data_IF_483371094968
#
_entry.id   IF_483371094968
#
_cell.length_a   1.000
_cell.length_b   1.000
_cell.length_c   1.000
_cell.angle_alpha   90.00
_cell.angle_beta   90.00
_cell.angle_gamma   90.00
#
_symmetry.space_group_name_H-M   'P 1'
#
loop_
_entity.id
_entity.type
_entity.pdbx_description
1 polymer ?
#
# COMPACT_ATOMS: atom_id res chain seq x y z
N UNK A 1 -9.49 -19.24 35.65
CA UNK A 1 -10.08 -20.32 34.77
C UNK A 1 -9.44 -19.65 32.99
N UNK A 2 -8.92 -20.88 32.57
CA UNK A 2 -8.33 -20.72 31.45
C UNK A 2 -9.37 -20.41 30.37
N UNK A 3 -9.16 -18.75 29.52
CA UNK A 3 -9.72 -18.65 28.43
C UNK A 3 -8.97 -19.20 27.66
N UNK A 4 -9.13 -20.66 26.95
CA UNK A 4 -9.05 -21.34 25.73
C UNK A 4 -8.67 -20.33 24.58
N UNK A 5 -7.69 -19.93 23.78
CA UNK A 5 -7.94 -19.56 22.89
C UNK A 5 -8.57 -20.01 22.06
N UNK A 6 -9.85 -20.18 21.45
CA UNK A 6 -10.29 -20.66 20.41
C UNK A 6 -9.26 -20.32 18.94
N UNK A 7 -9.05 -21.23 18.23
CA UNK A 7 -8.52 -20.73 17.14
C UNK A 7 -9.35 -20.56 16.48
N UNK A 8 -8.91 -18.93 15.84
CA UNK A 8 -10.45 -18.57 14.26
C UNK A 8 -10.82 -19.81 13.55
N UNK A 9 -12.09 -20.10 13.25
CA UNK A 9 -12.26 -21.30 12.65
C UNK A 9 -12.07 -21.78 11.29
N UNK A 10 -11.49 -20.75 11.00
CA UNK A 10 -11.32 -20.75 9.81
C UNK A 10 -9.34 -20.65 9.50
N UNK A 11 -8.51 -20.65 10.24
CA UNK A 11 -6.86 -20.27 9.90
C UNK A 11 -6.51 -21.08 9.09
N UNK A 12 -7.04 -22.38 8.82
CA UNK A 12 -6.13 -23.28 7.12
C UNK A 12 -6.85 -22.94 6.20
N UNK A 13 -8.03 -22.05 6.45
CA UNK A 13 -8.83 -21.29 5.40
C UNK A 13 -8.43 -20.22 4.59
N UNK A 14 -7.65 -19.58 5.86
CA UNK A 14 -7.08 -17.93 5.96
C UNK A 14 -5.45 -18.62 5.27
N UNK A 15 -5.12 -19.66 5.53
CA UNK A 15 -4.12 -19.61 4.87
C UNK A 15 -3.82 -20.23 3.55
N UNK A 16 -4.76 -20.80 3.17
CA UNK A 16 -4.72 -21.10 1.72
C UNK A 16 -5.23 -20.36 0.49
N UNK A 17 -6.20 -19.12 1.09
CA UNK A 17 -6.52 -18.33 0.41
C UNK A 17 -5.47 -17.27 0.07
N UNK A 18 -4.70 -17.18 1.63
CA UNK A 18 -3.73 -15.65 1.05
C UNK A 18 -2.53 -16.68 0.21
N UNK A 19 -2.29 -18.18 0.25
CA UNK A 19 -1.07 -18.58 -0.17
C UNK A 19 -1.86 -18.46 -1.93
N UNK A 20 -2.98 -19.00 -2.05
CA UNK A 20 -3.69 -18.32 -3.52
C UNK A 20 -3.65 -16.82 -3.96
N UNK A 21 -3.39 -15.65 -3.30
CA UNK A 21 -3.51 -14.91 -3.36
C UNK A 21 -2.33 -14.38 -4.19
N UNK A 22 -1.18 -14.56 -3.15
CA UNK A 22 0.32 -14.44 -3.28
C UNK A 22 0.59 -15.17 -4.91
N UNK A 23 0.31 -16.80 -5.26
CA UNK A 23 0.36 -17.26 -5.91
C UNK A 23 -0.33 -16.89 -7.66
N UNK A 24 -1.23 -15.81 -7.65
CA UNK A 24 -1.77 -15.08 -8.27
C UNK A 24 -1.35 -14.25 -9.12
N UNK A 25 -1.17 -13.13 -7.78
CA UNK A 25 -0.30 -12.28 -8.18
C UNK A 25 1.19 -12.37 -8.77
N UNK A 26 2.02 -13.68 -8.17
CA UNK A 26 3.29 -13.88 -8.86
C UNK A 26 2.80 -14.90 -10.34
N UNK A 27 1.74 -15.34 -10.42
CA UNK A 27 1.80 -15.57 -11.93
C UNK A 27 1.39 -14.92 -12.98
N UNK A 28 0.67 -13.64 -12.30
CA UNK A 28 0.65 -12.36 -13.58
C UNK A 28 1.80 -11.84 -13.48
N UNK A 29 2.67 -11.59 -12.15
CA UNK A 29 3.93 -10.62 -12.54
C UNK A 29 5.32 -11.42 -12.62
N UNK A 30 5.23 -12.53 -12.28
CA UNK A 30 6.66 -13.04 -12.31
C UNK A 30 7.21 -12.92 -13.88
N UNK A 31 6.36 -13.61 -15.00
CA UNK A 31 7.07 -13.25 -16.06
C UNK A 31 7.76 -12.32 -16.76
N UNK A 32 6.88 -11.00 -16.31
CA UNK A 32 7.51 -9.72 -16.39
C UNK A 32 8.52 -9.74 -15.76
N UNK A 33 8.99 -10.08 -14.76
CA UNK A 33 10.45 -9.80 -13.73
C UNK A 33 11.42 -11.35 -13.87
N UNK A 34 11.00 -12.67 -14.65
CA UNK A 34 11.89 -13.17 -14.92
C UNK A 34 12.85 -13.02 -16.45
N UNK A 35 11.44 -12.31 -17.61
CA UNK A 35 11.92 -12.08 -18.26
C UNK A 35 12.55 -10.56 -18.59
N UNK A 36 13.12 -9.82 -17.42
CA UNK A 36 13.12 -8.36 -17.37
C UNK A 36 12.31 -7.87 -17.87
N UNK A 37 11.00 -7.90 -18.48
CA UNK A 37 10.23 -6.65 -19.32
C UNK A 37 9.13 -6.14 -18.38
N UNK A 38 9.38 -5.06 -18.38
CA UNK A 38 8.81 -3.50 -17.72
C UNK A 38 6.96 -4.02 -18.27
N UNK A 39 6.57 -4.35 -16.97
CA UNK A 39 4.74 -4.97 -16.67
C UNK A 39 3.98 -4.50 -17.39
N UNK A 40 4.42 -2.66 -18.41
CA UNK A 40 3.40 -2.38 -19.72
C UNK A 40 4.51 -2.23 -20.41
N UNK A 41 4.52 -2.16 -21.54
CA UNK A 41 5.40 -2.47 -22.90
C UNK A 41 5.73 -0.61 -23.09
N UNK A 42 7.14 -0.76 -23.13
CA UNK A 42 7.86 0.81 -23.09
C UNK A 42 8.22 1.91 -21.31
N UNK A 43 9.44 2.08 -21.49
CA UNK A 43 9.80 2.73 -19.94
C UNK A 43 9.60 3.87 -20.66
N UNK A 44 8.99 4.59 -22.03
CA UNK A 44 9.24 5.88 -22.80
C UNK A 44 7.88 5.67 -23.02
N UNK A 45 6.48 5.65 -22.58
CA UNK A 45 5.51 6.47 -22.11
C UNK A 45 5.24 7.16 -21.13
N UNK A 46 4.95 8.40 -21.15
CA UNK A 46 4.10 9.28 -20.06
C UNK A 46 5.66 9.56 -19.21
N UNK A 47 5.01 9.52 -17.90
CA UNK A 47 5.81 10.18 -16.36
C UNK A 47 6.64 9.33 -16.08
N UNK A 48 6.35 8.08 -16.01
CA UNK A 48 7.42 7.03 -15.89
C UNK A 48 8.63 6.94 -17.15
N UNK A 49 8.71 7.74 -17.62
CA UNK A 49 10.21 7.60 -18.50
C UNK A 49 10.23 8.99 -18.85
N UNK A 50 9.75 9.73 -18.51
CA UNK A 50 10.17 11.37 -19.10
C UNK A 50 10.54 11.96 -17.05
N UNK A 51 10.15 11.55 -16.14
CA UNK A 51 10.04 12.00 -15.28
C UNK A 51 10.49 10.82 -14.31
N UNK A 52 10.12 9.64 -13.54
CA UNK A 52 10.54 9.26 -12.79
C UNK A 52 11.41 7.92 -13.24
N UNK A 53 12.17 7.44 -14.57
CA UNK A 53 13.27 7.02 -14.78
C UNK A 53 14.05 7.76 -14.64
N UNK A 54 14.41 9.30 -14.85
CA UNK A 54 15.74 9.76 -14.82
C UNK A 54 15.83 10.16 -13.49
N UNK A 55 14.87 10.48 -12.42
CA UNK A 55 14.76 10.72 -11.14
C UNK A 55 15.29 9.59 -10.25
N UNK A 56 14.96 8.02 -10.84
CA UNK A 56 15.38 7.29 -10.32
C UNK A 56 16.83 6.38 -10.40
N UNK A 57 17.24 7.26 -11.56
CA UNK A 57 18.97 7.05 -11.95
C UNK A 57 19.83 7.75 -11.18
N UNK A 58 18.97 8.90 -11.01
CA UNK A 58 19.50 10.13 -9.81
C UNK A 58 19.87 9.83 -8.45
N UNK A 59 18.60 8.83 -8.32
CA UNK A 59 18.84 8.78 -6.87
C UNK A 59 19.62 7.71 -6.74
N UNK A 60 19.93 6.26 -7.52
CA UNK A 60 21.18 5.67 -7.72
C UNK A 60 22.04 5.85 -7.93
N UNK A 61 22.64 7.32 -8.08
CA UNK A 61 24.27 7.50 -8.26
C UNK A 61 24.46 8.31 -7.24
N UNK A 62 23.08 9.21 -6.13
CA UNK A 62 23.37 9.82 -5.17
C UNK A 62 23.72 9.10 -4.07
N UNK A 63 23.08 8.33 -3.95
CA UNK A 63 23.06 7.68 -2.46
C UNK A 63 24.40 6.79 -1.93
N UNK A 64 24.52 5.98 -2.92
CA UNK A 64 26.14 5.21 -3.05
C UNK A 64 27.28 5.81 -3.32
N UNK A 65 26.90 7.32 -3.26
CA UNK A 65 27.96 8.20 -3.35
C UNK A 65 28.47 9.29 -1.92
N UNK A 66 27.74 8.67 -1.37
CA UNK A 66 27.71 9.17 0.06
C UNK A 66 26.71 11.06 -0.37
N UNK A 67 26.10 11.49 -1.38
CA UNK A 67 26.00 12.42 -1.70
C UNK A 67 24.14 12.75 -1.52
N UNK A 68 23.18 12.85 -0.40
CA UNK A 68 22.21 13.19 -0.24
C UNK A 68 21.37 13.90 -1.74
N UNK A 69 20.82 13.45 -1.85
CA UNK A 69 20.02 14.11 -3.05
C UNK A 69 19.00 15.22 -2.90
N UNK A 70 19.61 16.58 -2.32
CA UNK A 70 18.99 17.82 -2.09
C UNK A 70 18.58 18.31 -3.28
N UNK A 71 19.32 18.64 -4.17
CA UNK A 71 19.68 19.39 -5.23
C UNK A 71 19.72 18.15 -6.71
N UNK A 72 18.94 18.77 -7.83
CA UNK A 72 19.18 17.91 -8.94
C UNK A 72 19.88 18.76 -9.81
N UNK A 73 20.94 18.90 -10.54
CA UNK A 73 21.31 20.10 -11.01
C UNK A 73 21.37 19.67 -12.89
N UNK A 74 20.52 18.42 -13.11
CA UNK A 74 20.40 17.45 -14.67
C UNK A 74 18.80 18.63 -14.94
N UNK A 75 18.09 18.78 -13.67
CA UNK A 75 16.58 19.41 -14.24
C UNK A 75 16.71 20.48 -13.91
N UNK A 76 15.75 21.07 -15.49
CA UNK A 76 15.26 22.43 -15.80
C UNK A 76 16.32 23.76 -14.79
N UNK A 77 17.77 23.55 -15.08
CA UNK A 77 18.69 24.62 -15.13
C UNK A 77 19.00 24.09 -13.18
N UNK A 78 18.37 23.23 -12.45
CA UNK A 78 18.42 23.26 -11.41
C UNK A 78 17.23 22.75 -10.33
N UNK A 79 16.37 21.77 -9.70
CA UNK A 79 15.58 21.57 -8.97
C UNK A 79 15.80 21.25 -7.46
N UNK A 80 14.98 21.41 -6.88
CA UNK A 80 14.59 21.09 -5.50
C UNK A 80 14.53 19.62 -5.14
N UNK A 81 15.29 18.91 -5.56
CA UNK A 81 14.83 17.39 -5.80
C UNK A 81 14.40 16.69 -4.95
N UNK A 82 15.08 16.76 -3.28
CA UNK A 82 14.51 16.37 -2.36
C UNK A 82 13.34 16.90 -2.06
N UNK A 83 12.73 18.44 -2.24
CA UNK A 83 11.32 19.07 -1.92
C UNK A 83 10.52 18.59 -3.08
N UNK A 84 11.24 18.05 -4.47
CA UNK A 84 9.81 17.42 -5.28
C UNK A 84 9.14 16.12 -4.26
N UNK A 85 8.23 16.09 -3.62
CA UNK A 85 7.86 14.57 -2.90
C UNK A 85 7.30 13.38 -4.30
N UNK A 86 7.26 14.00 -5.38
CA UNK A 86 7.22 12.30 -6.50
C UNK A 86 8.33 11.69 -6.54
N UNK A 87 9.47 12.26 -6.05
CA UNK A 87 10.85 11.59 -5.89
C UNK A 87 11.06 10.17 -5.18
N UNK A 88 10.24 9.99 -4.02
CA UNK A 88 10.32 9.33 -2.77
C UNK A 88 11.22 9.33 -2.62
N UNK A 89 12.51 10.03 -2.45
CA UNK A 89 13.26 10.06 -1.92
C UNK A 89 13.98 9.29 -0.93
N UNK A 90 13.22 9.85 0.35
CA UNK A 90 12.71 9.03 2.15
C UNK A 90 12.09 8.17 2.06
N UNK A 91 11.33 7.31 0.44
CA UNK A 91 10.47 6.37 0.95
C UNK A 91 11.75 4.93 0.85
N UNK A 92 11.11 4.10 2.73
CA UNK A 92 12.12 2.95 2.36
C UNK A 92 11.60 1.46 1.53
N UNK A 93 10.68 1.81 1.12
CA UNK A 93 10.75 0.57 -0.42
C UNK A 93 11.13 1.19 -1.51
N UNK A 94 11.45 2.78 -1.92
CA UNK A 94 12.10 3.08 -3.14
C UNK A 94 13.62 2.59 -3.08
N UNK A 95 14.25 2.06 -1.76
CA UNK A 95 16.02 1.70 -1.59
C UNK A 95 15.94 0.64 -3.16
N UNK A 96 14.72 -0.33 -3.43
CA UNK A 96 14.73 -1.25 -4.63
C UNK A 96 15.37 -0.40 -6.21
N UNK A 97 15.15 0.93 -5.98
CA UNK A 97 15.51 1.31 -7.35
C UNK A 97 17.04 1.82 -7.18
N UNK A 98 18.11 0.85 -6.24
CA UNK A 98 19.38 0.92 -6.25
C UNK A 98 19.82 0.05 -7.16
N UNK A 99 18.86 -1.11 -7.60
CA UNK A 99 19.53 -1.97 -8.73
C UNK A 99 19.08 -1.31 -10.04
N UNK A 100 19.37 -2.25 -11.23
CA UNK A 100 19.24 -1.45 -12.58
C UNK A 100 17.76 -1.45 -12.65
N UNK A 101 17.19 -0.09 -13.31
CA UNK A 101 15.32 0.34 -13.34
C UNK A 101 14.81 -0.77 -14.03
N UNK A 102 14.94 -1.49 -14.94
CA UNK A 102 13.98 -2.96 -15.04
C UNK A 102 13.73 -3.38 -14.79
N UNK A 103 14.98 -4.01 -13.78
CA UNK A 103 14.58 -5.07 -12.65
C UNK A 103 14.08 -4.44 -11.17
N UNK A 104 14.46 -3.22 -10.77
CA UNK A 104 14.14 -2.62 -9.30
C UNK A 104 12.48 -2.52 -9.74
N UNK A 105 12.35 -1.81 -10.91
CA UNK A 105 10.72 -1.30 -11.12
C UNK A 105 10.11 -2.43 -11.51
N UNK A 106 10.21 -3.58 -12.13
CA UNK A 106 9.36 -4.78 -11.99
C UNK A 106 9.20 -5.66 -10.37
N UNK A 107 10.09 -5.77 -9.62
CA UNK A 107 10.55 -5.75 -8.25
C UNK A 107 9.71 -5.04 -7.44
N UNK A 108 9.83 -3.15 -7.86
CA UNK A 108 9.35 -2.66 -6.92
C UNK A 108 7.38 -3.04 -7.22
N UNK A 109 6.76 -3.22 -8.51
CA UNK A 109 5.89 -3.75 -8.95
C UNK A 109 5.15 -4.97 -8.23
N UNK A 110 5.79 -5.96 -8.24
CA UNK A 110 5.25 -7.23 -7.66
C UNK A 110 5.07 -7.04 -6.45
N UNK A 111 6.39 -6.92 -5.16
CA UNK A 111 6.11 -5.95 -3.95
C UNK A 111 4.79 -5.04 -3.46
N UNK A 112 4.95 -4.44 -4.19
CA UNK A 112 4.03 -3.15 -3.67
C UNK A 112 2.66 -4.34 -4.12
N UNK A 113 2.22 -4.91 -4.59
CA UNK A 113 1.09 -5.67 -5.36
C UNK A 113 0.73 -7.10 -4.11
N UNK A 114 1.65 -7.20 -4.00
CA UNK A 114 1.79 -8.57 -2.79
C UNK A 114 1.23 -7.82 -1.56
N UNK A 115 1.89 -6.55 -1.10
CA UNK A 115 1.75 -5.69 0.27
C UNK A 115 0.52 -5.40 0.10
N UNK A 116 -0.35 -4.82 -0.87
CA UNK A 116 -1.43 -4.16 -1.57
C UNK A 116 -2.69 -5.60 -1.15
N UNK A 117 -2.44 -6.46 -2.01
CA UNK A 117 -3.45 -7.35 -1.71
C UNK A 117 -3.65 -7.97 -0.37
N UNK A 118 -2.40 -8.34 0.35
CA UNK A 118 -2.41 -9.26 1.80
C UNK A 118 -2.58 -7.94 2.63
N UNK A 119 -2.26 -6.68 2.96
CA UNK A 119 -3.56 -5.92 3.52
C UNK A 119 -4.30 -5.45 3.28
N UNK A 120 -4.63 -5.59 2.18
CA UNK A 120 -6.30 -6.02 1.97
C UNK A 120 -7.02 -7.19 2.36
N UNK A 121 -6.32 -8.39 2.71
CA UNK A 121 -7.40 -9.26 2.80
C UNK A 121 -7.05 -9.56 4.52
N UNK A 122 -6.32 -9.05 5.13
CA UNK A 122 -6.06 -8.61 6.34
C UNK A 122 -6.75 -7.69 6.63
N UNK A 123 -7.33 -6.71 6.24
CA UNK A 123 -8.38 -5.16 6.43
C UNK A 123 -9.80 -6.42 6.32
N UNK A 124 -9.98 -6.67 5.27
CA UNK A 124 -11.31 -7.62 4.81
C UNK A 124 -11.85 -8.32 5.67
N UNK A 125 -10.87 -8.93 6.32
CA UNK A 125 -10.72 -10.32 7.16
C UNK A 125 -10.68 -9.63 8.54
N UNK A 126 -10.54 -8.07 8.86
CA UNK A 126 -10.29 -7.27 10.35
C UNK A 126 -12.11 -7.71 10.43
N UNK A 127 -12.89 -7.42 9.37
CA UNK A 127 -14.63 -7.03 9.35
C UNK A 127 -15.09 -8.10 9.36
N UNK A 128 -14.33 -9.55 9.88
CA UNK A 128 -15.37 -10.30 10.05
C UNK A 128 -16.10 -11.25 8.57
N UNK A 129 -15.57 -10.69 7.78
CA UNK A 129 -15.66 -11.38 6.44
C UNK A 129 -15.33 -12.82 6.08
N UNK A 130 -15.97 -13.46 5.83
CA UNK A 130 -15.53 -15.14 5.35
C UNK A 130 -14.61 -15.03 4.51
N UNK A 131 -13.17 -15.75 4.75
CA UNK A 131 -11.78 -16.29 3.86
C UNK A 131 -12.36 -16.34 2.15
N UNK A 132 -13.05 -16.64 1.52
CA UNK A 132 -12.96 -16.36 0.35
C UNK A 132 -13.71 -15.29 -0.22
N UNK A 133 -14.66 -14.58 0.39
CA UNK A 133 -15.58 -12.87 0.17
C UNK A 133 -13.86 -11.97 0.30
N UNK A 134 -13.23 -12.44 1.85
CA UNK A 134 -12.10 -11.79 1.89
C UNK A 134 -10.91 -11.65 0.98
N UNK A 135 -10.78 -12.80 0.31
CA UNK A 135 -9.61 -13.60 -0.85
C UNK A 135 -10.44 -12.28 -2.24
N UNK A 136 -12.18 -12.54 -2.65
CA UNK A 136 -12.27 -11.68 -3.59
C UNK A 136 -12.19 -9.96 -3.58
N UNK A 137 -12.35 -9.43 -2.32
CA UNK A 137 -12.27 -8.01 -2.22
C UNK A 137 -10.83 -7.78 -2.05
N UNK A 138 -10.28 -8.48 -1.40
CA UNK A 138 -8.19 -8.28 -1.91
C UNK A 138 -7.66 -8.43 -3.10
N UNK A 139 -8.67 -9.28 -3.94
CA UNK A 139 -8.04 -9.31 -5.52
C UNK A 139 -8.40 -8.37 -6.07
N UNK A 140 -9.65 -7.88 -5.96
CA UNK A 140 -10.13 -6.80 -6.26
C UNK A 140 -9.83 -5.43 -6.05
N UNK A 141 -9.14 -5.24 -5.05
CA UNK A 141 -8.35 -4.14 -4.28
C UNK A 141 -7.03 -4.24 -5.42
N UNK A 142 -5.96 -5.48 -5.37
CA UNK A 142 -4.75 -5.56 -5.49
C UNK A 142 -4.58 -5.78 -7.22
N UNK A 143 -5.84 -5.81 -7.60
CA UNK A 143 -5.91 -6.06 -9.36
C UNK A 143 -6.69 -4.76 -10.38
N UNK A 144 -6.72 -3.75 -9.30
CA UNK A 144 -7.47 -3.01 -9.90
C UNK A 144 -7.07 -1.75 -10.80
N UNK A 145 -8.10 -1.34 -11.42
CA UNK A 145 -7.71 -0.52 -12.60
C UNK A 145 -6.89 0.67 -12.26
N UNK A 146 -7.17 0.85 -11.17
CA UNK A 146 -6.47 2.04 -10.43
C UNK A 146 -5.15 1.99 -10.16
N UNK A 147 -4.89 0.59 -9.45
CA UNK A 147 -3.39 0.25 -9.30
C UNK A 147 -2.66 0.34 -10.49
N UNK A 148 -3.45 -1.03 -11.49
CA UNK A 148 -2.81 -0.95 -12.58
C UNK A 148 -2.48 0.49 -13.41
N UNK A 149 -3.02 0.67 -13.40
CA UNK A 149 -2.47 2.22 -13.85
C UNK A 149 -2.02 3.12 -13.31
N UNK A 150 -1.83 3.32 -12.24
CA UNK A 150 -0.40 4.07 -11.25
C UNK A 150 0.39 3.30 -11.32
N UNK A 151 0.58 2.22 -11.95
CA UNK A 151 2.21 1.43 -12.02
C UNK A 151 3.32 2.45 -13.42
N UNK A 152 2.66 3.07 -14.04
CA UNK A 152 3.48 4.31 -14.35
C UNK A 152 3.02 5.32 -13.90
N UNK A 153 2.79 5.49 -12.57
CA UNK A 153 2.97 7.14 -11.76
C UNK A 153 3.47 6.38 -10.50
N UNK A 154 4.44 6.01 -10.10
CA UNK A 154 5.56 5.77 -9.48
C UNK A 154 4.75 6.23 -7.79
N UNK A 155 4.85 7.48 -7.51
CA UNK A 155 4.54 7.88 -6.42
C UNK A 155 2.82 7.29 -5.98
N UNK A 156 2.04 7.75 -6.62
CA UNK A 156 0.40 7.56 -6.10
C UNK A 156 0.67 6.04 -6.24
N UNK A 157 0.94 4.78 -6.83
CA UNK A 157 1.09 3.65 -6.86
C UNK A 157 1.82 3.09 -5.67
N UNK A 158 3.18 4.01 -4.75
CA UNK A 158 3.44 3.39 -3.76
C UNK A 158 2.32 3.90 -2.59
N UNK A 159 2.07 5.03 -2.84
CA UNK A 159 1.51 5.68 -1.29
C UNK A 159 0.24 5.18 -1.42
N UNK A 160 -0.56 4.33 -2.81
CA UNK A 160 -1.65 3.29 -2.62
C UNK A 160 -1.81 2.38 -1.75
N UNK A 161 -0.79 1.48 -1.99
CA UNK A 161 -0.67 0.36 -1.49
C UNK A 161 -0.76 0.28 0.09
N UNK A 162 -0.45 1.00 0.94
CA UNK A 162 -0.20 1.45 2.15
C UNK A 162 -1.76 1.21 2.73
N UNK A 163 -3.13 2.15 1.76
CA UNK A 163 -4.01 2.49 2.53
C UNK A 163 -5.07 1.05 2.95
N UNK A 164 -4.94 -0.13 2.97
CA UNK A 164 -5.94 -0.85 3.20
C UNK A 164 -4.85 -1.49 4.91
N UNK A 165 -3.27 -1.37 5.16
CA UNK A 165 -3.04 -1.14 6.39
C UNK A 165 -4.03 0.45 7.07
N UNK A 166 -4.38 1.55 6.59
CA UNK A 166 -4.74 2.44 7.26
C UNK A 166 -6.08 2.28 7.62
N UNK A 167 -6.68 1.61 6.71
CA UNK A 167 -8.53 1.53 7.16
C UNK A 167 -8.33 -0.02 7.94
N UNK A 168 -7.02 -0.80 8.55
CA UNK A 168 -7.45 -1.85 9.42
C UNK A 168 -6.97 -1.60 11.00
N UNK A 169 -6.23 -0.17 10.71
CA UNK A 169 -5.84 0.27 12.21
C UNK A 169 -6.86 0.85 12.41
N UNK A 170 -7.57 1.92 11.63
CA UNK A 170 -8.63 2.55 12.14
C UNK A 170 -9.68 1.94 12.72
N UNK A 171 -10.28 0.52 11.92
CA UNK A 171 -11.06 -0.32 11.97
C UNK A 171 -11.02 -0.81 13.68
N UNK A 172 -9.59 -1.37 13.66
CA UNK A 172 -9.41 -1.64 15.20
C UNK A 172 -9.46 -0.49 16.19
N UNK A 173 -9.17 0.31 15.76
CA UNK A 173 -8.65 1.52 16.89
C UNK A 173 -10.23 1.78 17.80
N UNK A 174 -11.16 1.84 16.34
CA UNK A 174 -12.89 2.03 17.11
C UNK A 174 -13.24 0.78 17.42
N UNK A 175 -12.68 -0.30 17.56
CA UNK A 175 -13.07 -1.25 18.30
C UNK A 175 -12.74 -1.17 19.74
N UNK A 176 -10.99 -1.10 19.67
CA UNK A 176 -10.40 -1.36 21.08
C UNK A 176 -8.97 -0.39 20.80
N UNK A 177 -8.74 0.65 21.40
CA UNK A 177 -7.85 1.66 21.83
C UNK A 177 -6.43 0.75 22.13
N UNK A 178 -5.72 0.74 21.16
CA UNK A 178 -4.46 -0.24 22.09
C UNK A 178 -2.99 0.44 20.79
N UNK A 179 -2.60 0.49 21.82
CA UNK A 179 -0.99 1.70 21.23
C UNK A 179 -0.15 0.35 19.82
N UNK A 180 -0.20 -0.40 19.37
CA UNK A 180 -0.32 -1.46 18.33
C UNK A 180 -0.74 -0.77 17.58
N UNK A 181 -2.02 -0.25 17.54
CA UNK A 181 -3.39 -0.33 16.18
C UNK A 181 -2.68 1.41 15.86
N UNK A 182 -2.49 2.45 16.82
CA UNK A 182 -2.15 3.40 17.01
C UNK A 182 -0.85 3.79 15.94
N UNK A 183 0.60 2.90 16.22
CA UNK A 183 1.53 2.81 15.65
C UNK A 183 1.59 2.49 14.30
N UNK A 184 0.87 0.93 13.72
CA UNK A 184 0.20 0.63 12.61
C UNK A 184 -0.43 1.86 11.73
N UNK A 185 -1.41 2.95 12.29
CA UNK A 185 -2.22 3.71 11.82
C UNK A 185 -0.66 4.68 11.07
N UNK A 186 0.19 5.12 12.52
CA UNK A 186 1.23 6.49 12.14
C UNK A 186 2.04 5.70 10.73
N UNK A 187 2.41 4.10 10.92
CA UNK A 187 3.38 3.92 9.99
C UNK A 187 2.67 4.19 8.52
N UNK A 188 0.98 3.57 8.59
CA UNK A 188 0.50 3.15 7.12
C UNK A 188 0.74 4.54 6.75
N UNK A 189 0.49 5.60 7.51
CA UNK A 189 0.14 7.40 6.91
C UNK A 189 1.63 7.43 6.68
N UNK A 190 2.64 7.55 7.53
CA UNK A 190 3.92 7.91 7.11
C UNK A 190 4.63 7.48 6.18
N UNK A 191 4.35 5.65 5.55
CA UNK A 191 4.71 5.57 4.19
C UNK A 191 3.65 6.33 2.90
N UNK A 192 2.82 6.37 3.05
CA UNK A 192 1.67 6.86 2.15
C UNK A 192 2.56 8.32 2.24
N UNK A 193 2.16 8.99 2.93
CA UNK A 193 3.19 10.75 2.88
C UNK A 193 4.31 10.14 2.03
N UNK A 194 5.47 8.99 2.60
CA UNK A 194 6.74 9.24 1.75
C UNK A 194 6.80 8.54 0.86
N UNK A 195 5.44 8.01 0.62
CA UNK A 195 5.28 7.32 -1.22
C UNK A 195 5.78 8.38 -1.99
N UNK A 196 4.93 9.82 -1.77
CA UNK A 196 5.62 10.50 -2.63
C UNK A 196 4.45 11.72 -3.38
N UNK A 197 2.74 10.62 -3.55
CA UNK A 197 2.07 11.86 -3.94
C UNK A 197 1.02 11.66 -2.79
N UNK A 198 1.40 13.36 -2.88
CA UNK A 198 0.25 13.74 -1.33
C UNK A 198 -1.44 14.48 -1.70
N UNK A 199 -1.81 13.95 -3.41
CA UNK A 199 -3.21 14.06 -3.34
C UNK A 199 -4.06 11.99 -2.95
N UNK A 200 -2.64 11.45 -3.38
CA UNK A 200 -3.19 10.50 -2.37
C UNK A 200 -3.34 10.35 -1.39
N UNK A 201 -3.01 10.99 -0.79
CA UNK A 201 -2.50 10.75 0.72
C UNK A 201 -4.00 11.49 1.15
N UNK A 202 -4.02 12.88 0.84
CA UNK A 202 -5.54 13.85 1.11
C UNK A 202 -6.93 13.16 0.92
N UNK A 203 -6.84 12.08 -0.31
CA UNK A 203 -7.90 11.69 -0.53
C UNK A 203 -8.25 10.00 0.30
N UNK A 204 -7.47 9.33 0.93
CA UNK A 204 -6.77 8.44 1.45
C UNK A 204 -7.13 8.60 2.76
N UNK A 205 -6.66 10.07 3.03
CA UNK A 205 -7.05 10.45 4.63
C UNK A 205 -9.16 11.07 4.73
N UNK A 206 -9.31 11.71 3.68
CA UNK A 206 -10.83 12.25 3.59
C UNK A 206 -11.51 11.28 3.22
N UNK A 207 -11.30 9.86 3.14
CA UNK A 207 -12.13 8.57 2.94
C UNK A 207 -12.01 7.96 4.55
N UNK A 208 -10.62 8.01 5.06
CA UNK A 208 -10.46 6.99 6.07
C UNK A 208 -11.07 8.29 7.38
N UNK A 209 -10.89 9.30 7.49
CA UNK A 209 -12.05 10.13 8.32
C UNK A 209 -13.37 9.76 8.01
N UNK A 210 -14.23 9.29 7.04
CA UNK A 210 -15.29 9.49 6.24
C UNK A 210 -15.94 7.74 7.25
N UNK A 211 -14.75 7.03 6.60
CA UNK A 211 -15.19 5.27 7.50
C UNK A 211 -14.95 5.61 8.75
N UNK A 212 -14.14 6.44 9.54
CA UNK A 212 -14.29 6.12 10.88
C UNK A 212 -15.30 6.83 11.54
N UNK A 213 -16.00 8.01 10.96
CA UNK A 213 -17.26 8.47 11.58
C UNK A 213 -18.34 7.43 10.80
N UNK A 214 -18.43 6.57 10.06
CA UNK A 214 -18.76 5.35 10.09
C UNK A 214 -19.43 4.58 10.92
N UNK A 215 -17.92 4.09 11.41
CA UNK A 215 -17.63 2.87 12.37
C UNK A 215 -18.04 3.28 13.65
N UNK A 216 -17.99 4.83 13.81
CA UNK A 216 -18.50 5.59 15.53
C UNK A 216 -19.95 5.47 15.24
N UNK A 217 -20.61 5.96 14.43
CA UNK A 217 -22.44 5.94 14.19
C UNK A 217 -22.47 4.58 14.45
N UNK A 218 -21.99 3.19 13.69
CA UNK A 218 -22.51 1.83 13.99
C UNK A 218 -22.47 1.70 15.41
N UNK A 219 -20.99 2.07 16.46
CA UNK A 219 -21.22 1.61 17.35
C UNK A 219 -22.10 2.33 18.70
N UNK A 220 -22.33 3.77 18.27
CA UNK A 220 -23.54 4.23 18.98
C UNK A 220 -24.98 3.50 18.82
N UNK A 221 -24.98 3.20 17.57
CA UNK A 221 -26.75 2.89 17.17
C UNK A 221 -27.07 1.31 18.17
N UNK A 222 -25.80 0.15 17.69
CA UNK A 222 -25.75 -1.05 18.80
C UNK A 222 -26.42 -0.57 19.73
N UNK A 223 -25.39 0.17 20.61
CA UNK A 223 -25.20 0.74 22.23
C UNK A 223 -26.80 0.99 22.59
N UNK A 224 -27.38 2.30 21.24
CA UNK A 224 -28.58 2.17 21.21
C UNK A 224 -29.84 1.35 21.57
N UNK A 225 -29.97 -0.15 20.51
CA UNK A 225 -30.46 -0.93 20.29
C UNK A 225 -30.12 -2.02 21.50
N UNK A 226 -28.93 -2.53 21.81
CA UNK A 226 -28.76 -3.11 23.51
C UNK A 226 -29.48 -2.53 24.98
N UNK A 227 -29.83 -1.19 24.79
CA UNK A 227 -30.50 -0.21 25.63
C UNK A 227 -31.46 -0.48 25.84
N UNK A 228 -32.09 -0.18 24.16
CA UNK A 228 -33.69 -0.77 24.14
C UNK A 228 -34.29 -2.03 24.27
N UNK A 229 -33.56 -2.88 23.51
CA UNK A 229 -33.89 -4.12 23.49
C UNK A 229 -33.43 -4.97 25.02
N UNK A 230 -33.04 -4.52 26.61
CA UNK A 230 -32.70 -4.53 27.61
C UNK A 230 -33.63 -3.88 28.47
N UNK A 231 -34.90 -3.48 28.31
CA UNK A 231 -36.16 -3.16 28.91
C UNK A 231 -37.22 -3.75 28.29
#
# INVERSE_FOLDING_TARGET
MSCAKEARPHRAQDLRYFALLVFLILLVHAPNLLLRRPVLDTPLVADLGDLFHPAKIFLRQSYPSGHFPLWNPHDLCGMPFLAFSHTGSLYPLGMIYLLPFPLANSLSVLIHLLLAGALAYLFFRSLDLDPPVAFILSLSFSLSGMLFRNINFIPAFNSQVWMPLFFLAIHRLASEFKLKWLLLFSLGYGLCFLGGDHETLIYTSALAVWFALAEAGRNSAKVLVLLVAGT
#
